data_IF_202004641454
#
_entry.id   IF_202004641454
#
_cell.length_a   1.000
_cell.length_b   1.000
_cell.length_c   1.000
_cell.angle_alpha   90.00
_cell.angle_beta   90.00
_cell.angle_gamma   90.00
#
_symmetry.space_group_name_H-M   'P 1'
#
loop_
_entity.id
_entity.type
_entity.pdbx_description
1 polymer ?
#
# COMPACT_ATOMS: atom_id res chain seq x y z
N UNK A 1 8.20 -7.49 18.27
CA UNK A 1 7.85 -7.55 16.84
C UNK A 1 6.69 -6.31 16.40
N UNK A 2 6.90 -5.98 15.50
CA UNK A 2 5.46 -4.68 15.37
C UNK A 2 5.14 -5.65 13.81
N UNK A 3 3.33 -5.42 13.66
CA UNK A 3 2.37 -5.43 12.26
C UNK A 3 2.72 -4.42 11.76
N UNK A 4 2.68 -4.00 10.62
CA UNK A 4 1.94 -2.85 10.53
C UNK A 4 1.21 -3.03 9.22
N UNK A 5 -0.12 -3.40 9.71
CA UNK A 5 -1.37 -3.12 8.67
C UNK A 5 -1.39 -1.97 7.45
N UNK A 6 -1.59 -1.99 6.43
CA UNK A 6 -1.39 -0.49 5.74
C UNK A 6 -2.05 -0.98 4.52
N UNK A 7 -3.12 0.30 4.45
CA UNK A 7 -3.76 0.79 2.72
C UNK A 7 -3.40 1.57 2.45
N UNK A 8 -3.31 1.89 1.07
CA UNK A 8 -3.28 3.38 0.25
C UNK A 8 -3.99 3.74 -1.37
N UNK A 9 -4.68 4.42 -1.11
CA UNK A 9 -5.09 5.67 -1.88
C UNK A 9 -4.50 5.95 -2.81
N UNK A 10 -4.64 5.99 -4.11
CA UNK A 10 -3.31 6.31 -5.14
C UNK A 10 -4.71 7.34 -6.55
N UNK A 11 -3.72 8.04 -6.74
CA UNK A 11 -4.86 9.26 -8.15
C UNK A 11 -4.33 8.56 -8.95
N UNK A 12 -5.05 8.63 -10.39
CA UNK A 12 -5.36 7.68 -11.83
C UNK A 12 -4.30 8.76 -12.38
N UNK A 13 -3.51 8.15 -13.45
CA UNK A 13 -3.03 9.10 -14.07
C UNK A 13 -3.61 9.02 -15.23
N UNK A 14 -3.32 9.61 -16.31
CA UNK A 14 -4.09 9.86 -17.87
C UNK A 14 -3.14 8.29 -18.42
N UNK A 15 -4.14 8.01 -19.53
CA UNK A 15 -4.39 6.46 -19.95
C UNK A 15 -2.67 6.69 -20.73
N UNK A 16 -2.31 6.99 -21.37
CA UNK A 16 -1.22 7.44 -22.25
C UNK A 16 0.26 7.53 -21.63
N UNK A 17 0.04 7.64 -20.46
CA UNK A 17 1.49 7.90 -19.02
C UNK A 17 2.45 7.24 -18.72
N UNK A 18 3.84 7.06 -18.86
CA UNK A 18 4.93 6.38 -18.56
C UNK A 18 4.92 6.46 -17.17
N UNK A 19 4.36 6.80 -16.17
CA UNK A 19 4.11 7.36 -15.12
C UNK A 19 3.72 6.73 -14.59
N UNK A 20 3.41 6.14 -12.71
CA UNK A 20 2.73 5.49 -11.96
C UNK A 20 1.91 6.15 -11.32
N UNK A 21 0.58 5.99 -11.25
CA UNK A 21 -0.17 6.16 -10.44
C UNK A 21 0.33 6.78 -8.69
N UNK A 22 -0.24 8.18 -8.56
CA UNK A 22 0.63 8.53 -7.48
C UNK A 22 -0.07 8.46 -6.59
N UNK A 23 0.82 7.80 -5.07
CA UNK A 23 -0.22 7.83 -3.97
C UNK A 23 -0.79 9.31 -2.87
N UNK A 24 -1.86 9.23 -2.78
CA UNK A 24 -2.26 10.36 -2.35
C UNK A 24 -3.06 10.34 -1.05
N UNK A 25 -2.73 8.80 -0.42
CA UNK A 25 -3.43 8.58 0.99
C UNK A 25 -2.57 7.48 1.42
N UNK A 26 -2.02 7.27 2.17
CA UNK A 26 -1.36 6.36 3.35
C UNK A 26 -1.91 6.54 4.65
N UNK A 27 -2.67 4.98 5.15
CA UNK A 27 -3.40 4.30 6.38
C UNK A 27 -2.91 3.33 6.71
N UNK A 28 -2.70 3.53 8.35
CA UNK A 28 -1.81 1.95 8.69
C UNK A 28 -2.48 1.91 10.29
N UNK A 29 -2.03 1.30 10.90
CA UNK A 29 -2.68 0.50 11.82
C UNK A 29 -1.10 -0.42 12.32
N UNK A 30 -0.75 -0.06 13.86
CA UNK A 30 0.63 -1.00 14.16
C UNK A 30 -0.21 -1.48 15.35
N UNK A 31 -0.07 -3.09 14.92
CA UNK A 31 -0.22 -3.90 16.02
C UNK A 31 1.26 -4.41 16.32
N UNK A 32 1.24 -4.46 18.15
CA UNK A 32 2.37 -5.27 18.80
C UNK A 32 2.28 -7.06 18.42
N UNK A 33 2.89 -7.75 19.33
CA UNK A 33 3.05 -9.43 19.43
C UNK A 33 1.79 -10.20 20.02
N UNK A 34 0.90 -8.94 20.66
CA UNK A 34 -0.04 -9.50 21.34
C UNK A 34 -1.48 -8.86 20.54
N UNK A 35 -0.89 -8.64 19.21
CA UNK A 35 -2.06 -8.14 17.93
C UNK A 35 -2.76 -6.86 18.85
N UNK A 36 -2.76 -6.32 19.92
CA UNK A 36 -2.89 -5.10 20.28
C UNK A 36 -2.60 -3.76 19.22
N UNK A 37 -4.08 -3.12 19.20
CA UNK A 37 -3.62 -1.75 18.32
C UNK A 37 -2.81 -0.76 19.66
N UNK A 38 -1.72 -0.74 19.07
CA UNK A 38 -0.80 0.31 19.76
C UNK A 38 -0.93 1.53 18.96
N UNK A 39 -0.94 2.00 17.96
CA UNK A 39 -0.69 3.04 17.26
C UNK A 39 -1.36 2.93 15.58
N UNK A 40 -1.72 3.97 15.29
CA UNK A 40 -2.13 4.74 13.93
C UNK A 40 -1.42 5.65 13.17
N UNK A 41 -1.22 5.51 11.77
CA UNK A 41 -0.35 6.28 10.94
C UNK A 41 -1.84 7.05 9.91
N UNK A 42 -1.72 8.28 9.77
CA UNK A 42 -2.66 8.55 8.37
C UNK A 42 -2.33 9.91 7.82
N UNK A 43 -1.78 9.67 6.60
CA UNK A 43 -1.55 10.75 5.73
C UNK A 43 -1.87 10.90 4.21
N UNK A 44 -2.17 12.29 3.83
CA UNK A 44 -2.63 12.61 2.71
C UNK A 44 -0.91 12.95 2.18
N UNK A 45 -0.74 12.74 0.84
CA UNK A 45 0.42 13.19 -0.39
C UNK A 45 0.04 13.88 -1.39
N UNK A 46 1.06 15.08 -1.43
CA UNK A 46 0.58 15.76 -2.37
C UNK A 46 1.50 15.40 -3.96
N UNK A 47 0.39 14.75 -4.90
CA UNK A 47 0.98 14.23 -6.06
C UNK A 47 1.61 15.39 -6.83
N UNK A 48 2.69 14.82 -7.30
CA UNK A 48 4.18 15.48 -8.16
C UNK A 48 3.46 15.87 -9.67
N UNK A 49 3.01 14.62 -9.97
CA UNK A 49 3.09 15.03 -11.69
C UNK A 49 2.02 14.95 -12.12
N UNK A 50 0.59 14.88 -11.40
CA UNK A 50 -0.18 14.55 -11.12
C UNK A 50 -1.33 15.49 -10.16
N UNK A 51 -1.30 16.58 -10.57
CA UNK A 51 -1.90 17.21 -8.96
C UNK A 51 -3.12 17.78 -9.27
N UNK A 52 -3.93 17.49 -9.85
CA UNK A 52 -5.61 17.16 -10.31
C UNK A 52 -6.20 15.95 -10.15
N UNK A 53 -6.67 15.79 -8.82
CA UNK A 53 -7.48 14.47 -8.41
C UNK A 53 -8.61 14.12 -9.96
N UNK A 54 -8.33 12.97 -9.63
CA UNK A 54 -9.53 12.85 -10.89
C UNK A 54 -10.55 12.65 -10.26
N UNK A 55 -11.51 12.58 -10.50
CA UNK A 55 -13.16 13.32 -10.49
C UNK A 55 -13.50 11.11 -9.98
N UNK A 56 -13.24 10.38 -10.57
CA UNK A 56 -13.65 9.09 -10.18
C UNK A 56 -12.92 8.78 -8.83
N UNK A 57 -12.29 8.89 -8.45
CA UNK A 57 -10.89 8.57 -7.15
C UNK A 57 -11.55 9.68 -6.25
N UNK A 58 -11.88 11.16 -6.44
CA UNK A 58 -12.60 11.84 -5.27
C UNK A 58 -13.91 11.45 -5.04
N UNK A 59 -14.77 10.74 -6.06
CA UNK A 59 -16.44 10.24 -5.83
C UNK A 59 -15.93 8.72 -5.17
N UNK A 60 -15.23 8.08 -5.11
CA UNK A 60 -14.86 6.73 -4.42
C UNK A 60 -14.15 7.05 -3.21
N UNK A 61 -12.94 7.19 -3.03
CA UNK A 61 -12.39 7.94 -1.68
C UNK A 61 -12.98 9.33 -0.92
N UNK A 62 -13.42 9.74 -1.22
CA UNK A 62 -13.96 11.69 -0.52
C UNK A 62 -12.47 11.91 -0.30
N UNK A 63 -11.63 12.27 -0.85
CA UNK A 63 -10.75 12.78 -1.18
C UNK A 63 -10.46 14.28 -1.49
N UNK A 64 -10.47 14.87 -0.91
CA UNK A 64 -10.35 16.70 -1.72
C UNK A 64 -9.40 16.83 -2.61
N UNK A 65 -9.49 17.67 -3.74
CA UNK A 65 -8.23 18.44 -3.89
C UNK A 65 -7.50 19.28 -3.15
N UNK A 66 -8.41 20.17 -1.92
CA UNK A 66 -8.06 20.60 -0.87
C UNK A 66 -7.12 20.21 0.30
N UNK A 67 -7.21 18.53 0.40
CA UNK A 67 -6.30 17.77 1.61
C UNK A 67 -5.30 17.24 0.55
N UNK A 68 -4.84 17.05 -0.78
CA UNK A 68 -3.63 16.75 -1.56
C UNK A 68 -2.83 18.29 -1.79
N UNK A 69 -3.53 18.73 -1.75
CA UNK A 69 -3.04 20.58 -2.47
C UNK A 69 -1.99 20.95 -1.08
N UNK A 70 -2.98 20.90 0.30
CA UNK A 70 -2.11 21.35 1.57
C UNK A 70 -1.75 20.01 1.87
N UNK A 71 -1.10 18.73 1.77
CA UNK A 71 -0.67 17.63 2.20
C UNK A 71 1.25 17.82 1.71
N UNK A 72 1.71 16.98 2.57
CA UNK A 72 3.29 17.31 2.59
C UNK A 72 3.64 16.14 1.31
N UNK A 73 5.29 16.12 1.01
CA UNK A 73 5.41 15.41 -0.52
C UNK A 73 5.58 13.93 -0.31
N UNK A 74 5.62 13.44 -1.31
CA UNK A 74 5.65 11.58 -0.96
C UNK A 74 6.83 11.16 0.16
N UNK A 75 8.10 11.79 -0.31
CA UNK A 75 9.31 11.68 0.39
C UNK A 75 9.38 12.26 1.61
N UNK A 76 8.59 13.50 2.23
CA UNK A 76 8.57 13.64 3.90
C UNK A 76 7.82 12.58 4.76
N UNK A 77 6.29 12.12 3.55
CA UNK A 77 5.39 11.17 4.31
C UNK A 77 6.02 10.06 4.43
N UNK A 78 6.79 9.84 3.50
CA UNK A 78 7.51 8.10 3.63
C UNK A 78 8.63 8.33 4.79
N UNK A 79 9.36 9.12 4.99
CA UNK A 79 10.20 9.25 6.05
C UNK A 79 9.52 9.48 7.00
N UNK A 80 8.50 10.04 7.28
CA UNK A 80 7.52 9.80 8.78
C UNK A 80 7.22 8.69 8.84
N UNK A 81 6.92 7.94 8.16
CA UNK A 81 5.73 6.54 7.84
C UNK A 81 7.46 5.81 8.22
N UNK A 82 8.37 5.62 8.03
CA UNK A 82 9.98 4.84 8.31
C UNK A 82 9.98 5.17 9.51
N UNK A 83 9.81 6.62 10.11
CA UNK A 83 10.16 6.55 11.46
C UNK A 83 9.22 6.20 12.52
N UNK A 84 7.94 6.09 11.94
CA UNK A 84 6.68 5.69 12.75
C UNK A 84 6.50 3.78 12.94
N UNK A 85 7.19 4.11 11.51
CA UNK A 85 7.07 2.10 11.67
C UNK A 85 8.21 1.57 12.71
N UNK A 86 9.14 2.10 12.72
CA UNK A 86 10.10 1.50 13.63
C UNK A 86 10.67 0.46 13.26
N UNK A 87 12.29 0.05 14.01
CA UNK A 87 12.92 -1.03 13.92
C UNK A 87 11.84 -2.80 14.04
N UNK A 88 12.63 -3.64 13.15
CA UNK A 88 11.91 -5.11 13.53
C UNK A 88 10.29 -5.05 13.27
N UNK A 89 10.34 -4.71 12.03
CA UNK A 89 8.39 -5.02 11.30
C UNK A 89 8.19 -5.73 10.49
N UNK A 90 6.94 -5.71 10.56
CA UNK A 90 6.71 -6.89 9.12
C UNK A 90 5.48 -5.75 8.45
N UNK A 91 5.36 -5.51 7.30
CA UNK A 91 4.32 -5.04 6.85
C UNK A 91 3.51 -5.38 6.07
N UNK A 92 2.16 -5.32 6.14
CA UNK A 92 1.24 -6.49 5.48
C UNK A 92 0.31 -5.42 4.88
N UNK A 93 -0.42 -6.14 3.81
CA UNK A 93 -1.29 -4.96 2.80
C UNK A 93 -2.29 -6.14 2.62
N UNK A 94 -3.74 -6.01 2.42
CA UNK A 94 -4.51 -6.59 1.61
C UNK A 94 -3.83 -7.25 0.60
N UNK A 95 -3.85 -6.31 -0.44
CA UNK A 95 -3.01 -7.71 -1.48
C UNK A 95 -2.13 -6.40 -2.07
N UNK A 96 -2.01 -7.45 -3.34
CA UNK A 96 -0.25 -7.22 -3.73
C UNK A 96 -0.24 -5.59 -4.19
N UNK A 97 -1.35 -5.13 -5.04
CA UNK A 97 -1.06 -3.70 -5.67
C UNK A 97 -0.65 -2.52 -4.81
N UNK A 98 -0.92 -2.82 -3.45
CA UNK A 98 -0.59 -1.84 -2.46
C UNK A 98 1.31 -1.98 -2.48
N UNK A 99 1.88 -3.06 -2.31
CA UNK A 99 3.04 -3.41 -2.12
C UNK A 99 3.94 -3.07 -3.64
N UNK A 100 3.36 -3.16 -4.59
CA UNK A 100 3.40 -3.24 -6.10
C UNK A 100 3.76 -1.20 -6.13
N UNK A 101 2.22 -0.41 -5.95
CA UNK A 101 2.26 0.84 -5.57
C UNK A 101 3.43 1.68 -5.04
N UNK A 102 3.56 1.11 -3.85
CA UNK A 102 4.73 1.71 -2.70
C UNK A 102 5.75 1.44 -3.01
N UNK A 103 6.27 0.20 -3.68
CA UNK A 103 7.45 0.03 -4.40
C UNK A 103 7.77 1.16 -5.22
N UNK A 104 7.02 1.13 -6.13
CA UNK A 104 6.73 1.66 -7.59
C UNK A 104 6.99 3.36 -7.40
N UNK A 105 6.34 4.10 -6.85
CA UNK A 105 6.39 5.48 -6.04
C UNK A 105 7.32 5.43 -5.40
N UNK A 106 8.23 4.71 -5.02
CA UNK A 106 9.69 4.85 -4.02
C UNK A 106 10.50 5.32 -4.88
N UNK A 107 10.41 3.68 -5.61
CA UNK A 107 11.54 3.96 -6.90
C UNK A 107 11.80 5.23 -7.70
N UNK A 108 10.24 5.41 -8.02
CA UNK A 108 9.89 7.09 -9.07
C UNK A 108 11.04 8.48 -8.31
N UNK A 109 10.18 8.08 -6.90
CA UNK A 109 10.82 9.25 -5.59
C UNK A 109 13.06 8.69 -5.66
N UNK A 110 13.08 7.92 -5.85
CA UNK A 110 14.71 7.81 -5.69
C UNK A 110 14.78 7.38 -3.82
N UNK A 111 13.78 6.59 -3.32
CA UNK A 111 14.15 5.86 -1.98
C UNK A 111 14.32 4.76 -2.39
N UNK A 112 15.46 4.54 -1.83
CA UNK A 112 15.38 2.87 -1.44
C UNK A 112 14.38 1.92 -0.81
N UNK A 113 14.11 0.64 -0.86
CA UNK A 113 13.15 0.27 -0.83
C UNK A 113 13.97 -1.21 0.16
N UNK A 114 14.79 -1.30 0.68
CA UNK A 114 15.29 -2.29 1.78
C UNK A 114 14.22 -2.32 3.07
N UNK A 115 13.69 -1.58 3.35
CA UNK A 115 12.36 -1.63 4.36
C UNK A 115 11.50 -2.17 3.80
N UNK A 116 11.06 -2.39 2.77
CA UNK A 116 9.93 -3.16 1.84
C UNK A 116 10.35 -4.45 2.13
N UNK A 117 11.11 -5.75 2.34
CA UNK A 117 11.59 -6.57 2.19
C UNK A 117 10.71 -7.56 2.89
N UNK A 118 10.10 -7.09 4.18
CA UNK A 118 9.36 -8.19 5.25
C UNK A 118 8.01 -7.25 4.52
N UNK A 119 7.49 -7.89 3.76
CA UNK A 119 5.99 -7.33 3.27
C UNK A 119 4.79 -8.43 2.74
N UNK A 120 4.14 -8.39 3.54
CA UNK A 120 3.29 -9.75 3.00
C UNK A 120 1.69 -9.19 2.74
N UNK A 121 1.44 -10.00 1.33
CA UNK A 121 0.44 -9.94 1.01
C UNK A 121 -0.72 -11.25 1.55
N UNK A 122 -1.76 -10.18 2.47
CA UNK A 122 -2.89 -11.49 3.36
C UNK A 122 -3.80 -12.02 2.15
N UNK A 123 -4.28 -11.48 1.38
CA UNK A 123 -5.43 -11.66 0.21
C UNK A 123 -4.89 -13.28 -0.07
N UNK A 124 -3.72 -13.34 -0.45
CA UNK A 124 -3.56 -15.02 -0.98
C UNK A 124 -3.69 -15.79 -0.10
N UNK A 125 -2.88 -15.61 1.21
CA UNK A 125 -2.69 -16.62 2.59
C UNK A 125 -4.57 -16.98 3.16
N UNK A 126 -5.22 -15.77 2.80
CA UNK A 126 -6.87 -15.60 3.11
C UNK A 126 -7.67 -17.06 2.40
N UNK A 127 -7.41 -16.20 0.93
CA UNK A 127 -7.75 -17.24 -0.19
C UNK A 127 -7.78 -19.05 -0.07
N UNK A 128 -6.44 -19.10 0.28
CA UNK A 128 -5.75 -19.94 0.64
C UNK A 128 -6.25 -20.89 1.89
N UNK A 129 -6.63 -20.29 2.74
CA UNK A 129 -7.26 -20.58 4.09
C UNK A 129 -8.59 -20.85 4.18
N UNK A 130 -9.27 -19.86 3.47
CA UNK A 130 -10.51 -20.31 2.95
C UNK A 130 -11.21 -21.47 1.76
N UNK A 131 -10.06 -21.63 1.36
CA UNK A 131 -10.27 -22.63 -0.56
C UNK A 131 -11.03 -21.93 -1.47
N UNK A 132 -10.74 -20.73 -1.39
CA UNK A 132 -11.35 -19.70 -2.95
C UNK A 132 -10.48 -20.45 -4.06
N UNK A 133 -11.36 -20.29 -5.08
CA UNK A 133 -10.92 -20.38 -6.33
C UNK A 133 -9.89 -19.51 -6.46
N UNK A 134 -9.03 -20.64 -6.97
CA UNK A 134 -7.30 -19.94 -7.30
C UNK A 134 -7.67 -18.48 -8.52
N UNK A 135 -7.08 -17.65 -8.49
CA UNK A 135 -6.99 -16.72 -10.10
C UNK A 135 -7.64 -15.40 -9.49
N UNK A 136 -8.67 -15.85 -8.98
CA UNK A 136 -9.75 -14.37 -8.38
C UNK A 136 -9.20 -14.08 -7.01
N UNK A 137 -8.94 -12.00 -7.24
CA UNK A 137 -8.31 -11.60 -6.05
C UNK A 137 -10.08 -11.46 -5.66
N UNK A 138 -9.68 -11.52 -4.16
CA UNK A 138 -11.16 -11.54 -3.45
C UNK A 138 -11.33 -10.40 -2.36
N UNK A 139 -11.88 -9.60 -2.63
CA UNK A 139 -11.58 -7.91 -2.03
C UNK A 139 -11.96 -7.72 -0.74
N UNK A 140 -11.55 -6.93 -0.25
CA UNK A 140 -11.54 -6.38 1.61
C UNK A 140 -12.59 -6.85 1.57
N UNK A 141 -14.11 -6.29 0.95
CA UNK A 141 -15.28 -5.99 1.99
C UNK A 141 -16.08 -7.32 1.47
N UNK A 142 -15.41 -8.70 0.51
CA UNK A 142 -16.15 -9.55 0.95
C UNK A 142 -15.34 -10.41 1.70
N UNK A 143 -14.07 -10.57 2.07
CA UNK A 143 -13.21 -11.17 3.26
C UNK A 143 -13.97 -10.47 4.37
N UNK A 144 -14.22 -9.46 4.64
CA UNK A 144 -15.16 -9.66 5.73
C UNK A 144 -16.42 -10.07 6.29
N UNK A 145 -17.23 -9.90 5.09
CA UNK A 145 -18.10 -10.64 5.06
C UNK A 145 -18.33 -12.07 5.61
N UNK A 146 -16.95 -12.80 4.72
CA UNK A 146 -17.13 -14.05 4.97
C UNK A 146 -16.67 -14.16 6.56
N UNK A 147 -15.90 -13.54 7.04
CA UNK A 147 -15.74 -14.08 8.24
C UNK A 147 -16.42 -12.77 9.33
N UNK A 148 -18.01 -12.81 8.66
CA UNK A 148 -18.76 -12.06 9.83
C UNK A 148 -18.30 -11.20 10.36
N UNK A 149 -17.75 -10.31 9.66
CA UNK A 149 -17.27 -8.59 10.52
C UNK A 149 -17.43 -7.59 10.44
N UNK A 150 -18.72 -7.24 11.17
CA UNK A 150 -19.18 -5.87 11.12
C UNK A 150 -19.14 -4.64 10.04
N UNK A 151 -19.25 -4.38 9.18
CA UNK A 151 -18.88 -3.12 8.19
C UNK A 151 -19.48 -1.98 8.68
N UNK A 152 -19.07 -1.21 9.48
CA UNK A 152 -19.44 0.12 10.16
C UNK A 152 -19.21 1.18 9.26
N UNK A 153 -17.97 1.39 8.73
CA UNK A 153 -17.45 3.11 8.07
C UNK A 153 -17.30 2.44 6.46
N UNK A 154 -17.56 3.18 5.77
CA UNK A 154 -17.23 3.34 4.23
C UNK A 154 -15.74 2.96 3.61
N UNK A 155 -15.34 2.15 2.83
CA UNK A 155 -13.97 1.44 2.30
C UNK A 155 -13.72 2.88 1.66
N UNK A 156 -12.41 2.51 1.01
CA UNK A 156 -11.72 3.56 0.66
C UNK A 156 -11.23 4.98 0.89
N UNK A 157 -11.08 4.71 2.17
CA UNK A 157 -10.08 5.34 3.06
C UNK A 157 -8.72 4.50 3.63
N UNK A 158 -7.53 4.99 3.13
CA UNK A 158 -6.99 4.18 3.64
C UNK A 158 -6.46 3.82 4.85
N UNK A 159 -6.90 4.28 6.40
CA UNK A 159 -6.97 4.16 7.58
C UNK A 159 -8.29 3.31 7.87
N UNK A 160 -9.55 3.32 7.60
CA UNK A 160 -10.36 2.45 7.23
C UNK A 160 -9.86 0.97 6.44
N UNK A 161 -9.57 1.15 5.89
CA UNK A 161 -9.21 -0.18 4.84
C UNK A 161 -8.20 -0.89 5.57
N UNK A 162 -7.92 -0.53 6.00
CA UNK A 162 -6.26 -0.88 7.46
C UNK A 162 -6.83 -1.62 8.61
N UNK A 163 -7.43 -1.01 8.89
CA UNK A 163 -8.36 -1.08 10.39
C UNK A 163 -9.07 -2.31 9.94
N UNK A 164 -10.00 -2.70 8.93
CA UNK A 164 -10.19 -3.55 8.51
C UNK A 164 -9.31 -5.13 7.91
N UNK A 165 -8.63 -4.87 7.31
CA UNK A 165 -7.46 -5.60 7.18
C UNK A 165 -6.77 -6.28 8.42
N UNK A 166 -6.74 -5.34 9.42
CA UNK A 166 -6.21 -5.61 10.59
C UNK A 166 -7.24 -6.71 11.31
N UNK A 167 -8.47 -6.64 11.44
CA UNK A 167 -9.73 -7.51 11.77
C UNK A 167 -9.21 -8.67 11.02
N UNK A 168 -9.10 -8.88 9.91
CA UNK A 168 -8.77 -9.64 9.17
C UNK A 168 -7.54 -11.17 9.57
N UNK A 169 -6.51 -9.89 9.24
CA UNK A 169 -5.30 -10.38 10.13
C UNK A 169 -4.95 -11.01 11.43
N UNK A 170 -5.62 -10.36 12.38
CA UNK A 170 -6.25 -11.09 13.96
C UNK A 170 -6.51 -12.28 13.65
N UNK A 171 -8.25 -12.54 12.73
CA UNK A 171 -8.75 -13.45 13.21
C UNK A 171 -8.17 -14.57 12.32
N UNK A 172 -7.31 -14.36 11.51
CA UNK A 172 -6.54 -15.64 10.61
C UNK A 172 -4.77 -15.87 11.47
N UNK A 173 -4.71 -14.98 12.36
CA UNK A 173 -3.11 -15.01 12.49
C UNK A 173 -2.11 -16.24 13.02
N UNK A 174 -3.41 -17.33 13.40
CA UNK A 174 -2.43 -18.32 13.79
C UNK A 174 -2.09 -19.24 12.30
N UNK A 175 -2.93 -19.13 11.23
CA UNK A 175 -2.86 -19.89 9.82
C UNK A 175 -2.15 -19.49 9.03
N UNK A 176 -1.22 -17.93 9.62
CA UNK A 176 -0.67 -17.42 8.24
C UNK A 176 0.83 -17.76 8.20
N UNK A 177 1.52 -18.04 7.48
CA UNK A 177 2.80 -17.68 7.48
C UNK A 177 2.97 -16.42 7.13
N UNK A 178 3.56 -16.35 8.21
CA UNK A 178 4.18 -14.60 8.68
C UNK A 178 6.15 -14.92 7.71
N UNK A 179 6.08 -15.49 7.02
CA UNK A 179 7.54 -15.76 6.49
C UNK A 179 7.42 -15.66 4.99
N UNK A 180 6.30 -15.58 4.39
CA UNK A 180 5.64 -15.19 3.06
C UNK A 180 5.96 -14.33 2.43
N UNK A 181 7.05 -13.51 2.55
CA UNK A 181 7.50 -12.56 2.13
C UNK A 181 7.44 -12.19 0.36
N UNK A 182 7.07 -11.30 -0.22
CA UNK A 182 7.11 -10.43 -1.77
C UNK A 182 7.47 -10.64 -2.03
N UNK A 183 7.99 -11.10 -3.20
CA UNK A 183 9.85 -10.72 -3.78
C UNK A 183 9.76 -9.44 -4.36
N UNK A 184 10.01 -8.46 -3.75
CA UNK A 184 10.50 -6.42 -4.68
C UNK A 184 10.96 -6.84 -5.75
N UNK A 185 10.95 -7.33 -6.85
CA UNK A 185 12.25 -7.06 -7.65
C UNK A 185 12.77 -5.66 -8.02
N UNK A 186 13.91 -5.76 -8.18
CA UNK A 186 14.63 -4.80 -8.71
C UNK A 186 14.01 -4.16 -9.79
N UNK A 187 14.23 -3.10 -10.50
CA UNK A 187 14.55 -2.57 -11.74
C UNK A 187 15.77 -2.88 -12.16
N UNK A 188 15.92 -3.83 -13.31
CA UNK A 188 16.71 -3.91 -14.29
C UNK A 188 17.19 -2.54 -14.83
N UNK A 189 18.79 -2.24 -14.66
CA UNK A 189 19.06 -0.78 -14.99
C UNK A 189 18.95 -0.91 -16.17
N UNK A 190 18.20 0.56 -17.33
CA UNK A 190 18.23 0.41 -18.12
C UNK A 190 19.70 0.08 -19.05
N UNK A 191 20.59 -0.40 -19.48
CA UNK A 191 21.68 0.29 -20.03
C UNK A 191 21.62 1.31 -21.07
N UNK A 192 22.35 2.69 -20.86
CA UNK A 192 22.60 3.33 -21.59
C UNK A 192 23.14 3.03 -22.83
N UNK A 193 22.35 2.81 -23.74
CA UNK A 193 22.24 2.59 -25.07
C UNK A 193 23.48 3.85 -25.65
N UNK A 194 24.71 3.63 -25.87
CA UNK A 194 26.28 4.20 -26.21
C UNK A 194 25.49 5.09 -27.55
N UNK A 195 25.27 6.28 -27.38
CA UNK A 195 25.10 7.38 -28.25
C UNK A 195 26.12 7.08 -29.19
N UNK A 196 26.06 6.26 -30.23
CA UNK A 196 27.13 6.40 -31.73
C UNK A 196 27.42 7.68 -31.75
N UNK A 197 28.25 8.28 -31.71
CA UNK A 197 28.52 9.69 -32.14
C UNK A 197 29.63 9.73 -33.84
N UNK A 198 28.61 9.50 -34.62
CA UNK A 198 29.19 9.67 -35.67
C UNK A 198 29.48 10.94 -35.98
N UNK A 199 30.86 10.81 -35.73
CA UNK A 199 31.77 12.11 -36.33
C UNK A 199 32.36 11.52 -37.55
N UNK A 200 32.38 12.91 -37.95
CA UNK A 200 32.63 12.84 -39.92
C UNK A 200 31.38 12.91 -40.71
#
# INVERSE_FOLDING_TARGET
MNYIIYDLELNSKPFKSNLPNEIIEIGAVKLDDNLNKVDEFQSFIKPKYFSKLFSLVKKKTQITQEDINKADTFKNVIRKFRQWIGPDSILISWGHDDIYNLSLNCKFNRIKIEWLKKNIDIQKQFSSIFNLPSGQRYSLENALKLMEIDIKDNFHRALIDAEYTSKIFKGIFDKLNLQAFNTIKPLKKKNKSKRITKNA
#
